data_IF_348152593190
#
_entry.id   IF_348152593190
#
_cell.length_a   1.000
_cell.length_b   1.000
_cell.length_c   1.000
_cell.angle_alpha   90.00
_cell.angle_beta   90.00
_cell.angle_gamma   90.00
#
_symmetry.space_group_name_H-M   'P 1'
#
loop_
_entity.id
_entity.type
_entity.pdbx_description
1 polymer ?
#
# COMPACT_ATOMS: atom_id res chain seq x y z
N UNK A 1 -24.96 32.26 -37.99
CA UNK A 1 -23.67 32.15 -37.32
C UNK A 1 -23.48 31.77 -35.51
N UNK A 2 -23.31 30.39 -35.77
CA UNK A 2 -22.74 29.60 -34.33
C UNK A 2 -22.83 28.26 -34.42
N UNK A 3 -21.31 28.24 -34.32
CA UNK A 3 -20.95 26.88 -34.10
C UNK A 3 -20.75 26.28 -32.69
N UNK A 4 -21.26 25.52 -31.84
CA UNK A 4 -21.31 24.36 -30.84
C UNK A 4 -20.35 23.30 -30.75
N UNK A 5 -19.01 23.83 -30.24
CA UNK A 5 -18.39 22.38 -30.46
C UNK A 5 -18.41 21.73 -28.90
N UNK A 6 -19.35 21.03 -28.74
CA UNK A 6 -18.90 19.68 -27.60
C UNK A 6 -17.74 18.96 -27.60
N UNK A 7 -16.67 19.54 -26.57
CA UNK A 7 -15.93 18.91 -25.86
C UNK A 7 -16.34 17.48 -25.16
N UNK A 8 -16.51 16.78 -25.55
CA UNK A 8 -16.98 15.29 -24.87
C UNK A 8 -15.30 15.24 -23.94
N UNK A 9 -15.17 15.47 -22.72
CA UNK A 9 -13.95 14.62 -22.02
C UNK A 9 -13.77 13.30 -21.96
N UNK A 10 -12.78 12.46 -22.25
CA UNK A 10 -12.48 11.56 -22.25
C UNK A 10 -12.55 11.14 -20.75
N UNK A 11 -13.38 10.22 -20.06
CA UNK A 11 -13.28 9.49 -19.30
C UNK A 11 -12.51 8.72 -18.43
N UNK A 12 -10.77 8.85 -18.09
CA UNK A 12 -10.17 7.66 -17.45
C UNK A 12 -10.91 7.15 -16.82
N UNK A 13 -10.84 5.90 -16.78
CA UNK A 13 -11.58 5.21 -16.26
C UNK A 13 -10.47 4.63 -15.37
N UNK A 14 -10.79 4.41 -13.63
CA UNK A 14 -10.01 4.01 -12.75
C UNK A 14 -9.45 2.98 -12.84
N UNK A 15 -7.83 2.69 -13.20
CA UNK A 15 -7.16 1.29 -13.33
C UNK A 15 -6.54 0.91 -11.35
N UNK A 16 -6.90 2.05 -11.06
CA UNK A 16 -6.60 1.86 -9.44
C UNK A 16 -6.74 0.78 -8.53
N UNK A 17 -8.40 0.58 -8.75
CA UNK A 17 -8.96 -0.75 -7.88
C UNK A 17 -8.59 -1.98 -8.09
N UNK A 18 -8.25 -2.33 -9.13
CA UNK A 18 -8.04 -3.86 -9.76
C UNK A 18 -6.26 -4.10 -9.55
N UNK A 19 -5.37 -3.14 -9.50
CA UNK A 19 -4.18 -3.66 -9.35
C UNK A 19 -3.76 -3.19 -7.64
N UNK A 20 -4.52 -3.23 -6.88
CA UNK A 20 -4.93 -2.74 -5.07
C UNK A 20 -5.15 -4.45 -5.04
N UNK A 21 -5.80 -5.37 -5.71
CA UNK A 21 -6.48 -6.35 -5.67
C UNK A 21 -5.26 -7.49 -5.15
N UNK A 22 -4.20 -7.20 -6.04
CA UNK A 22 -2.71 -8.16 -5.83
C UNK A 22 -2.23 -7.98 -4.20
N UNK A 23 -2.89 -7.35 -3.59
CA UNK A 23 -1.72 -7.22 -1.89
C UNK A 23 -3.18 -7.16 -0.75
N UNK A 24 -4.39 -7.91 -1.60
CA UNK A 24 -5.73 -7.64 -0.41
C UNK A 24 -5.59 -8.54 0.83
N UNK A 25 -4.18 -9.24 0.78
CA UNK A 25 -3.70 -9.95 1.99
C UNK A 25 -3.05 -9.41 3.24
N UNK A 26 -2.52 -8.22 2.14
CA UNK A 26 -2.15 -6.98 3.49
C UNK A 26 -3.49 -6.34 4.06
N UNK A 27 -3.81 -6.53 5.63
CA UNK A 27 -5.19 -5.86 6.19
C UNK A 27 -5.08 -4.63 6.67
N UNK A 28 -5.94 -3.55 6.29
CA UNK A 28 -6.05 -1.85 6.58
C UNK A 28 -6.61 -2.21 8.11
N UNK A 29 -5.85 -1.08 8.92
CA UNK A 29 -7.28 -0.66 9.89
C UNK A 29 -7.92 0.14 9.66
N UNK A 30 -9.30 -0.23 10.21
CA UNK A 30 -10.37 0.76 9.70
C UNK A 30 -10.00 2.80 10.52
N UNK A 31 -10.77 3.47 9.90
CA UNK A 31 -10.38 5.39 9.86
C UNK A 31 -9.73 5.26 9.51
N UNK A 32 -9.00 4.49 8.25
CA UNK A 32 -7.65 4.86 7.56
C UNK A 32 -8.70 5.15 5.71
N UNK A 33 -7.90 6.43 5.54
CA UNK A 33 -8.37 6.31 3.75
C UNK A 33 -7.28 6.46 3.33
N UNK A 34 -6.76 5.98 2.08
CA UNK A 34 -6.14 5.94 0.69
C UNK A 34 -5.85 7.50 -0.05
N UNK A 35 -4.74 7.39 0.22
CA UNK A 35 -4.00 8.53 -0.49
C UNK A 35 -3.25 8.18 -1.91
N UNK A 36 -4.34 8.55 -3.08
CA UNK A 36 -3.84 7.85 -4.30
C UNK A 36 -2.95 8.94 -4.86
N UNK A 37 -2.50 10.10 -4.79
CA UNK A 37 -1.84 11.34 -5.25
C UNK A 37 -0.01 10.46 -4.73
N UNK A 38 -0.43 10.09 -3.86
CA UNK A 38 1.17 9.20 -2.80
C UNK A 38 1.52 8.02 -3.27
N UNK A 39 0.48 7.06 -3.58
CA UNK A 39 0.58 5.89 -3.71
C UNK A 39 1.23 5.73 -4.97
N UNK A 40 2.16 4.76 -4.99
CA UNK A 40 2.76 3.94 -6.85
C UNK A 40 2.19 2.41 -6.58
N UNK A 41 2.16 1.80 -7.77
CA UNK A 41 2.17 0.74 -7.85
C UNK A 41 2.98 -0.08 -9.21
N UNK A 42 4.53 -0.51 -8.69
CA UNK A 42 5.07 -1.01 -10.02
C UNK A 42 4.62 -2.17 -10.26
N UNK A 43 4.56 -2.55 -11.91
CA UNK A 43 4.31 -3.84 -12.55
C UNK A 43 5.97 -4.23 -12.86
N UNK A 44 6.13 -4.96 -12.92
CA UNK A 44 7.27 -5.23 -13.99
C UNK A 44 7.36 -6.92 -14.18
N UNK A 45 7.82 -7.73 -15.42
CA UNK A 45 7.71 -8.90 -15.53
C UNK A 45 8.17 -10.24 -14.31
N UNK A 46 9.07 -9.64 -13.59
CA UNK A 46 9.64 -10.24 -12.66
C UNK A 46 9.43 -9.67 -11.19
N UNK A 47 8.78 -8.75 -11.19
CA UNK A 47 8.40 -8.34 -9.57
C UNK A 47 7.30 -7.57 -9.77
N UNK A 48 6.50 -7.52 -8.61
CA UNK A 48 5.24 -6.37 -8.22
C UNK A 48 5.65 -6.31 -6.98
N UNK A 49 5.23 -4.64 -7.18
CA UNK A 49 5.89 -3.70 -5.89
C UNK A 49 4.59 -2.71 -5.66
N UNK A 50 4.61 -2.50 -4.64
CA UNK A 50 3.54 -1.36 -4.31
C UNK A 50 3.90 -0.66 -2.88
N UNK A 51 3.57 1.00 -3.18
CA UNK A 51 3.88 2.12 -1.98
C UNK A 51 2.39 2.36 -1.69
N UNK A 52 1.86 1.63 -0.80
CA UNK A 52 0.65 2.30 -0.65
C UNK A 52 0.25 3.17 0.73
N UNK A 53 -0.44 4.65 0.47
CA UNK A 53 -0.36 5.35 1.48
C UNK A 53 -1.52 5.46 2.02
N UNK A 54 -1.61 5.71 3.27
CA UNK A 54 -3.08 5.90 3.92
C UNK A 54 -3.20 6.94 5.05
N UNK A 55 -3.68 7.52 5.33
CA UNK A 55 -4.19 8.85 6.33
C UNK A 55 -5.00 8.12 7.11
N UNK A 56 -4.82 8.89 8.35
CA UNK A 56 -6.23 9.25 9.86
C UNK A 56 -6.17 9.67 10.49
N UNK A 57 -7.25 9.81 11.38
CA UNK A 57 -7.40 10.53 12.82
C UNK A 57 -6.84 9.87 13.68
N UNK A 58 -5.77 9.14 13.86
CA UNK A 58 -5.76 8.12 15.17
C UNK A 58 -4.39 8.04 15.63
N UNK A 59 -3.92 8.16 16.85
CA UNK A 59 -2.93 8.53 17.26
C UNK A 59 -2.26 6.94 16.87
N UNK A 60 -0.57 7.85 16.85
CA UNK A 60 1.19 7.08 15.66
C UNK A 60 0.80 5.77 16.65
N UNK A 61 1.22 5.95 17.77
CA UNK A 61 1.55 4.46 18.74
C UNK A 61 0.09 3.53 18.64
N UNK A 62 -1.00 4.00 18.81
CA UNK A 62 -2.29 2.90 18.57
C UNK A 62 -2.24 2.57 17.27
N UNK A 63 -2.10 2.91 16.32
CA UNK A 63 -2.25 2.78 14.80
C UNK A 63 -0.59 1.66 14.93
N UNK A 64 0.29 2.06 15.27
CA UNK A 64 1.68 1.52 14.86
C UNK A 64 1.38 -0.12 15.70
N UNK A 65 0.34 0.05 17.01
CA UNK A 65 -0.04 -1.65 17.35
C UNK A 65 -0.67 -2.75 16.95
N UNK A 66 -1.76 -1.43 16.36
CA UNK A 66 -2.73 -2.05 15.52
C UNK A 66 -2.41 -2.78 14.30
N UNK A 67 -1.65 -2.18 13.59
CA UNK A 67 -1.05 -2.36 12.51
C UNK A 67 -0.14 -3.90 13.03
N UNK A 68 0.88 -3.58 14.09
CA UNK A 68 1.12 -5.38 14.41
C UNK A 68 0.40 -6.51 14.51
N UNK A 69 -0.88 -6.09 15.37
CA UNK A 69 -1.66 -7.26 15.91
C UNK A 69 -2.78 -7.49 14.52
N UNK A 70 -2.71 -6.62 14.30
CA UNK A 70 -3.49 -7.00 12.11
C UNK A 70 -2.51 -8.50 11.61
N UNK A 71 -1.43 -8.07 11.13
CA UNK A 71 -0.41 -8.10 10.53
C UNK A 71 -0.01 -9.82 10.95
N UNK A 72 0.66 -9.90 12.31
CA UNK A 72 0.61 -11.45 12.94
C UNK A 72 -0.39 -12.26 12.80
N UNK A 73 -1.81 -11.50 13.13
CA UNK A 73 -3.12 -12.74 13.01
C UNK A 73 -3.40 -12.69 11.23
N UNK A 74 -2.76 -12.00 10.41
CA UNK A 74 -3.09 -12.78 9.19
C UNK A 74 -1.63 -13.35 8.68
N UNK A 75 -1.03 -14.19 9.45
CA UNK A 75 0.54 -15.12 9.87
C UNK A 75 1.47 -14.19 8.66
N UNK A 76 1.63 -13.04 9.09
CA UNK A 76 2.62 -12.25 8.52
C UNK A 76 4.03 -12.48 9.34
N UNK A 77 4.94 -12.65 9.59
CA UNK A 77 5.90 -12.70 10.60
C UNK A 77 6.82 -11.51 10.69
N UNK A 78 6.86 -10.82 11.91
CA UNK A 78 7.61 -9.74 12.17
C UNK A 78 9.28 -9.92 12.39
N UNK A 79 9.70 -9.38 11.31
CA UNK A 79 11.35 -9.44 11.36
C UNK A 79 11.76 -8.51 12.14
N UNK A 80 11.82 -6.89 11.82
CA UNK A 80 12.01 -6.12 12.87
C UNK A 80 10.99 -5.29 13.11
N UNK A 81 11.09 -4.64 14.63
CA UNK A 81 10.22 -2.87 14.63
C UNK A 81 10.56 -1.87 15.24
N UNK A 82 10.94 -0.94 15.01
CA UNK A 82 11.48 0.20 15.82
C UNK A 82 11.04 1.51 15.83
N UNK A 83 10.86 2.25 16.83
CA UNK A 83 10.49 3.59 16.70
C UNK A 83 11.00 4.39 17.59
N UNK A 84 10.80 5.48 16.93
CA UNK A 84 11.42 6.67 17.14
C UNK A 84 10.17 7.78 17.71
N UNK A 85 10.25 8.69 18.76
CA UNK A 85 9.08 9.61 18.71
C UNK A 85 9.70 10.62 17.30
N UNK A 86 10.35 11.01 17.07
CA UNK A 86 10.51 12.15 16.09
C UNK A 86 10.70 11.56 14.40
N UNK A 87 10.76 9.99 14.25
CA UNK A 87 10.37 9.67 12.90
C UNK A 87 9.66 8.43 12.84
N UNK A 88 8.80 7.91 13.57
CA UNK A 88 7.49 7.00 13.51
C UNK A 88 7.94 5.85 14.04
N UNK A 89 7.39 5.27 13.72
CA UNK A 89 7.19 3.54 13.89
C UNK A 89 7.32 2.73 12.51
N UNK A 90 8.76 1.78 12.32
CA UNK A 90 8.92 1.41 11.04
C UNK A 90 8.75 -0.66 11.94
N UNK A 91 8.00 -1.04 10.50
CA UNK A 91 7.53 -2.92 11.36
C UNK A 91 8.28 -3.53 9.74
N UNK A 92 8.53 -4.23 9.91
CA UNK A 92 9.28 -5.39 8.49
C UNK A 92 8.09 -6.60 9.34
N UNK A 93 8.37 -7.20 7.83
CA UNK A 93 7.23 -8.49 7.46
C UNK A 93 8.15 -9.30 6.75
N UNK A 94 7.96 -10.64 6.58
CA UNK A 94 7.73 -11.54 6.59
C UNK A 94 6.66 -12.41 5.73
N UNK A 95 6.52 -13.01 4.67
CA UNK A 95 4.83 -13.64 4.26
C UNK A 95 5.79 -14.48 2.90
N UNK A 96 5.11 -15.62 3.02
CA UNK A 96 5.98 -17.03 1.62
C UNK A 96 6.61 -16.29 0.95
N UNK A 97 8.01 -15.65 1.07
CA UNK A 97 9.18 -15.10 0.96
C UNK A 97 8.75 -13.78 -0.10
N UNK A 98 7.39 -13.14 0.32
CA UNK A 98 7.65 -11.47 -0.13
C UNK A 98 7.66 -10.85 1.16
N UNK A 99 8.15 -9.52 1.38
CA UNK A 99 8.48 -8.47 1.99
C UNK A 99 7.37 -7.32 1.79
N UNK A 100 7.07 -6.90 3.51
CA UNK A 100 6.46 -5.75 3.48
C UNK A 100 6.96 -4.67 4.58
N UNK A 101 6.90 -3.79 4.51
CA UNK A 101 7.43 -2.62 5.16
C UNK A 101 6.29 -2.07 5.71
N UNK A 102 5.89 -1.57 6.65
CA UNK A 102 4.90 -0.59 6.88
C UNK A 102 5.58 0.07 8.53
N UNK A 103 5.18 1.44 7.88
CA UNK A 103 6.09 2.87 8.56
C UNK A 103 4.51 3.82 8.77
N UNK A 104 4.58 4.34 10.01
CA UNK A 104 4.19 4.61 10.73
C UNK A 104 4.55 6.09 11.33
N UNK A 105 4.06 7.33 10.60
CA UNK A 105 4.34 8.72 11.26
C UNK A 105 3.61 10.21 11.09
N UNK A 106 3.70 10.82 11.89
CA UNK A 106 2.40 11.80 12.25
C UNK A 106 3.20 12.68 11.05
N UNK A 107 2.12 13.46 10.61
CA UNK A 107 1.91 14.57 10.03
C UNK A 107 1.23 15.83 10.60
N UNK A 108 1.14 17.34 10.20
CA UNK A 108 0.54 18.11 10.91
C UNK A 108 -0.75 18.18 10.90
N UNK A 109 -1.50 16.96 9.83
CA UNK A 109 -2.86 16.96 10.47
C UNK A 109 -3.55 15.87 10.68
N UNK A 110 -2.82 14.88 10.40
CA UNK A 110 -3.32 13.50 9.99
C UNK A 110 -1.94 12.25 10.22
N UNK A 111 -1.92 11.00 10.91
CA UNK A 111 -1.41 10.29 10.77
C UNK A 111 -1.13 9.53 9.92
N UNK A 112 -0.19 9.18 9.60
CA UNK A 112 -0.17 8.17 8.41
C UNK A 112 0.41 6.92 8.31
N UNK A 113 0.06 6.04 7.23
CA UNK A 113 0.84 4.46 7.20
C UNK A 113 0.91 4.53 5.62
N UNK A 114 2.47 3.93 5.54
CA UNK A 114 3.17 3.85 4.54
C UNK A 114 3.29 2.15 4.34
N UNK A 115 2.48 1.53 3.33
CA UNK A 115 2.87 0.01 3.21
C UNK A 115 3.46 -0.23 2.23
N UNK A 116 4.79 -0.69 1.93
CA UNK A 116 5.83 -0.90 0.86
C UNK A 116 5.82 -2.83 1.07
N UNK A 117 5.14 -2.91 -0.26
CA UNK A 117 4.73 -4.74 -0.36
C UNK A 117 5.85 -4.88 -1.74
N UNK A 118 6.19 -5.94 -1.46
CA UNK A 118 7.08 -6.31 -3.03
C UNK A 118 6.89 -7.91 -2.90
N UNK A 119 6.64 -8.56 -4.37
CA UNK A 119 6.58 -9.80 -4.57
C UNK A 119 7.44 -10.59 -5.98
N UNK A 120 8.17 -11.26 -5.53
CA UNK A 120 8.85 -12.38 -7.05
C UNK A 120 7.70 -12.73 -7.56
N UNK A 121 7.33 -12.52 -8.79
CA UNK A 121 6.65 -13.01 -9.98
C UNK A 121 7.19 -14.61 -10.26
N UNK A 122 6.56 -15.76 -10.53
CA UNK A 122 7.27 -16.61 -11.00
C UNK A 122 7.66 -16.21 -12.67
N UNK A 123 8.96 -17.08 -13.38
CA UNK A 123 8.76 -16.29 -14.87
C UNK A 123 7.93 -16.71 -15.44
N UNK A 124 7.58 -15.75 -16.35
CA UNK A 124 6.43 -16.46 -17.45
C UNK A 124 6.93 -17.84 -18.05
N UNK A 125 6.10 -18.66 -17.91
CA UNK A 125 6.01 -19.83 -18.20
C UNK A 125 6.33 -20.36 -19.64
N UNK A 126 7.12 -20.52 -20.30
CA UNK A 126 7.95 -20.43 -21.32
C UNK A 126 7.05 -21.57 -22.16
N UNK A 127 5.75 -21.07 -23.28
CA UNK A 127 5.26 -22.04 -23.64
C UNK A 127 6.04 -22.87 -24.85
N UNK A 128 6.40 -24.20 -24.51
CA UNK A 128 6.74 -25.06 -25.23
C UNK A 128 5.90 -25.27 -26.43
N UNK A 129 6.44 -24.93 -27.49
CA UNK A 129 5.77 -25.13 -28.81
C UNK A 129 6.64 -26.19 -29.85
#
# INVERSE_FOLDING_TARGET
MSLVVFLTGACVTSQSRTLRSEFEDIPVPKGLSYVEDQSVIIESPSVKAARLIYRGRIEMGSLAVAMRTMMEANGWRAISNTSASTHGTTQVYEKAGNSLQVRVWEGLYYTYVEMTASRALPPPTAETK
#
